data_IF_435499098784
#
_entry.id   IF_435499098784
#
_cell.length_a   1.000
_cell.length_b   1.000
_cell.length_c   1.000
_cell.angle_alpha   90.00
_cell.angle_beta   90.00
_cell.angle_gamma   90.00
#
_symmetry.space_group_name_H-M   'P 1'
#
loop_
_entity.id
_entity.type
_entity.pdbx_description
1 polymer ?
#
# COMPACT_ATOMS: atom_id res chain seq x y z
N UNK A 1 -2.75 -1.14 6.61
CA UNK A 1 -1.37 -2.00 7.53
C UNK A 1 -0.76 -0.52 8.54
N UNK A 2 -0.90 -1.35 10.33
CA UNK A 2 -0.70 -0.40 11.37
C UNK A 2 0.08 -1.38 11.92
N UNK A 3 1.32 -0.24 12.34
CA UNK A 3 2.30 -1.01 13.24
C UNK A 3 1.74 -0.03 14.42
N UNK A 4 2.44 -0.96 15.89
CA UNK A 4 2.58 0.04 17.28
C UNK A 4 3.64 1.22 16.88
N UNK A 5 4.07 1.65 17.53
CA UNK A 5 4.19 2.82 17.29
C UNK A 5 5.60 2.44 17.70
N UNK A 6 6.42 1.74 18.89
CA UNK A 6 7.65 1.09 18.63
C UNK A 6 7.83 0.44 17.71
N UNK A 7 7.58 -0.35 16.69
CA UNK A 7 7.64 -1.03 15.91
C UNK A 7 7.81 -0.04 14.50
N UNK A 8 8.20 1.29 14.40
CA UNK A 8 8.14 1.64 13.10
C UNK A 8 9.66 2.54 12.87
N UNK A 9 10.11 2.61 12.05
CA UNK A 9 11.31 2.91 11.71
C UNK A 9 12.49 1.80 11.42
N UNK A 10 11.70 0.41 11.86
CA UNK A 10 12.36 -0.59 11.71
C UNK A 10 12.23 -1.65 10.36
N UNK A 11 11.33 -1.10 9.41
CA UNK A 11 11.19 -1.34 7.77
C UNK A 11 10.66 -2.77 7.88
N UNK A 12 9.73 -2.86 9.07
CA UNK A 12 8.51 -3.89 9.42
C UNK A 12 7.24 -3.62 8.68
N UNK A 13 7.31 -2.47 8.16
CA UNK A 13 5.82 -2.34 7.48
C UNK A 13 6.05 -2.35 5.66
N UNK A 14 7.51 -2.76 5.25
CA UNK A 14 7.81 -2.66 4.11
C UNK A 14 7.67 -4.39 4.11
N UNK A 15 8.23 -5.59 4.92
CA UNK A 15 8.05 -6.43 5.15
C UNK A 15 6.86 -7.11 5.47
N UNK A 16 5.93 -6.49 6.41
CA UNK A 16 4.61 -7.19 6.02
C UNK A 16 3.70 -6.88 4.81
N UNK A 17 4.16 -5.37 4.21
CA UNK A 17 3.23 -5.71 3.22
C UNK A 17 3.91 -6.42 1.65
N UNK A 18 5.30 -6.77 1.88
CA UNK A 18 5.80 -7.55 0.57
C UNK A 18 5.26 -8.89 0.91
N UNK A 19 5.40 -9.75 2.67
CA UNK A 19 4.67 -10.62 2.40
C UNK A 19 3.07 -10.71 2.23
N UNK A 20 2.38 -9.83 2.03
CA UNK A 20 1.03 -9.90 1.88
C UNK A 20 0.79 -9.62 0.67
N UNK A 21 1.66 -9.12 -0.12
CA UNK A 21 1.66 -9.04 -1.70
C UNK A 21 2.35 -10.70 -2.39
N UNK A 22 3.28 -10.82 -1.57
CA UNK A 22 3.33 -12.28 -2.36
C UNK A 22 2.64 -13.18 -2.25
N UNK A 23 1.72 -13.15 -0.93
CA UNK A 23 0.89 -14.18 -0.66
C UNK A 23 -0.61 -14.42 -1.88
N UNK A 24 -0.91 -13.18 -2.20
CA UNK A 24 -2.12 -12.69 -2.71
C UNK A 24 -1.40 -13.03 -4.40
N UNK A 25 -0.26 -12.67 -4.72
CA UNK A 25 0.42 -13.12 -6.05
C UNK A 25 0.16 -14.24 -6.13
N UNK A 26 0.23 -15.35 -5.08
CA UNK A 26 0.52 -16.88 -5.16
C UNK A 26 -1.18 -17.22 -5.61
N UNK A 27 -1.98 -16.63 -4.98
CA UNK A 27 -3.24 -16.90 -5.00
C UNK A 27 -3.83 -16.63 -6.59
N UNK A 28 -2.78 -15.99 -7.52
CA UNK A 28 -3.24 -15.98 -9.23
C UNK A 28 -3.94 -14.50 -9.12
N UNK A 29 -3.35 -13.28 -7.86
CA UNK A 29 -4.16 -12.18 -7.46
C UNK A 29 -2.71 -10.79 -8.47
N UNK A 30 -2.74 -10.98 -9.99
CA UNK A 30 -1.85 -9.90 -10.33
C UNK A 30 -1.69 -8.15 -9.89
N UNK A 31 -3.05 -7.99 -10.57
CA UNK A 31 -2.75 -6.62 -9.98
C UNK A 31 -3.78 -6.57 -8.47
N UNK A 32 -3.41 -5.69 -7.71
CA UNK A 32 -3.94 -5.11 -6.17
C UNK A 32 -4.31 -4.06 -6.43
N UNK A 33 -5.18 -3.98 -5.36
CA UNK A 33 -5.69 -2.49 -4.88
C UNK A 33 -5.36 -2.16 -3.54
N UNK A 34 -5.54 -1.29 -2.97
CA UNK A 34 -6.12 -0.87 -1.92
C UNK A 34 -5.98 0.60 -1.46
N UNK A 35 -6.97 0.98 -0.53
CA UNK A 35 -7.30 2.65 -0.11
C UNK A 35 -6.31 3.38 0.79
N UNK A 36 -5.81 4.33 0.34
CA UNK A 36 -4.71 5.17 1.21
C UNK A 36 -5.34 6.69 1.44
N UNK A 37 -5.11 7.24 2.27
CA UNK A 37 -5.65 8.54 2.60
C UNK A 37 -4.91 9.58 1.46
N UNK A 38 -5.17 10.77 1.34
CA UNK A 38 -5.10 11.83 0.15
C UNK A 38 -4.37 12.83 0.54
N UNK A 39 -4.41 12.86 2.27
CA UNK A 39 -3.77 13.88 2.59
C UNK A 39 -2.07 13.36 2.72
N UNK A 40 -1.17 14.37 2.15
CA UNK A 40 0.22 13.97 1.87
C UNK A 40 0.99 14.21 3.21
N UNK A 41 0.11 14.77 4.28
CA UNK A 41 0.62 14.79 5.71
C UNK A 41 0.63 13.75 6.34
N UNK A 42 -0.28 12.64 5.99
CA UNK A 42 -0.08 11.11 6.90
C UNK A 42 1.03 10.32 5.94
N UNK A 43 1.60 9.11 6.98
CA UNK A 43 2.42 8.53 6.97
C UNK A 43 2.33 7.76 5.89
N UNK A 44 1.14 7.05 5.17
CA UNK A 44 0.66 6.00 4.41
C UNK A 44 0.70 6.63 3.41
N UNK A 45 0.47 7.77 2.72
CA UNK A 45 0.12 8.94 1.86
C UNK A 45 1.97 8.50 1.01
N UNK A 46 2.72 8.95 2.13
CA UNK A 46 3.92 8.61 1.14
C UNK A 46 4.51 7.00 1.21
N UNK A 47 4.04 6.52 2.29
CA UNK A 47 4.47 4.87 2.60
C UNK A 47 4.12 4.11 1.28
N UNK A 48 3.23 3.61 0.81
CA UNK A 48 2.43 3.28 -0.55
C UNK A 48 3.11 3.90 -1.57
N UNK A 49 3.37 4.93 -2.02
CA UNK A 49 4.12 5.28 -2.98
C UNK A 49 5.78 5.17 -3.27
N UNK A 50 6.45 5.26 -1.81
CA UNK A 50 7.90 5.08 -1.90
C UNK A 50 7.62 3.57 -2.41
N UNK A 51 6.92 2.23 -2.06
CA UNK A 51 6.59 1.19 -2.79
C UNK A 51 6.29 0.66 -4.05
N UNK A 52 6.07 1.45 -4.76
CA UNK A 52 5.56 1.53 -6.26
C UNK A 52 4.17 1.19 -6.33
N UNK A 53 3.49 1.47 -5.52
CA UNK A 53 2.10 1.79 -5.57
C UNK A 53 1.61 3.19 -6.02
N UNK A 54 0.66 3.18 -7.24
CA UNK A 54 0.19 4.24 -7.83
C UNK A 54 -1.29 5.10 -7.92
N UNK A 55 -1.35 5.62 -7.74
CA UNK A 55 -2.62 6.54 -7.47
C UNK A 55 -3.49 6.07 -9.11
N UNK A 56 -4.20 5.50 -9.10
CA UNK A 56 -5.74 4.95 -10.02
C UNK A 56 -6.03 6.07 -10.64
N UNK A 57 -6.26 7.40 -10.00
CA UNK A 57 -7.27 8.16 -10.51
C UNK A 57 -8.41 8.42 -9.55
N UNK A 58 -8.95 6.95 -8.56
CA UNK A 58 -10.11 7.25 -8.25
C UNK A 58 -9.64 7.06 -6.55
N UNK A 59 -11.05 7.37 -6.13
CA UNK A 59 -11.21 7.39 -4.38
C UNK A 59 -12.44 6.71 -3.78
N UNK A 60 -12.19 6.60 -2.99
CA UNK A 60 -13.57 5.73 -2.15
C UNK A 60 -14.13 6.69 -1.67
N UNK A 61 -15.57 6.20 -0.78
CA UNK A 61 -16.26 6.68 -0.23
C UNK A 61 -15.65 7.78 0.62
N UNK A 62 -14.82 7.35 1.47
CA UNK A 62 -14.46 8.26 2.50
C UNK A 62 -13.39 9.32 2.03
N UNK A 63 -13.13 9.21 0.23
CA UNK A 63 -12.08 10.41 0.01
C UNK A 63 -10.59 10.15 0.05
N UNK A 64 -10.40 8.59 0.26
CA UNK A 64 -9.02 8.04 0.45
C UNK A 64 -8.48 8.03 -1.56
N UNK A 65 -7.56 7.45 -1.76
CA UNK A 65 -7.29 7.56 -2.75
C UNK A 65 -7.34 6.15 -3.12
N UNK A 66 -7.60 6.00 -4.12
CA UNK A 66 -7.33 4.11 -4.47
C UNK A 66 -6.02 4.12 -5.31
N UNK A 67 -5.47 3.35 -4.66
CA UNK A 67 -3.90 3.04 -4.90
C UNK A 67 -3.67 1.53 -5.43
N UNK A 68 -2.99 0.96 -7.10
CA UNK A 68 -2.81 -0.12 -8.09
C UNK A 68 -1.24 -0.55 -7.60
N UNK A 69 -1.14 -1.28 -7.78
CA UNK A 69 0.13 -2.20 -7.89
C UNK A 69 0.10 -3.07 -8.74
N UNK A 70 0.82 -3.33 -10.53
CA UNK A 70 0.57 -3.56 -11.46
C UNK A 70 1.80 -4.79 -11.00
N UNK A 71 1.48 -6.23 -11.90
CA UNK A 71 2.39 -7.22 -11.53
C UNK A 71 3.73 -6.44 -12.19
N UNK A 72 5.10 -7.54 -12.52
CA UNK A 72 6.03 -7.27 -12.62
C UNK A 72 6.59 -7.44 -14.00
N UNK A 73 6.95 -6.38 -14.79
CA UNK A 73 7.16 -6.93 -16.36
C UNK A 73 8.30 -8.10 -16.75
#
# INVERSE_FOLDING_TARGET
LALLPEDEGHGLGRLLLSQVVEALRHLGRQTLFLSCSSDPKVRSYGFYRHLGWVHDGGTDEAGDHILVLKPAG
#
